data_IF_986785529199
#
_entry.id   IF_986785529199
#
_cell.length_a   1.000
_cell.length_b   1.000
_cell.length_c   1.000
_cell.angle_alpha   90.00
_cell.angle_beta   90.00
_cell.angle_gamma   90.00
#
_symmetry.space_group_name_H-M   'P 1'
#
loop_
_entity.id
_entity.type
_entity.pdbx_description
1 polymer ?
#
# COMPACT_ATOMS: atom_id res chain seq x y z
N UNK A 1 4.73 -10.78 -35.93
CA UNK A 1 3.97 -10.64 -34.32
C UNK A 1 5.07 -10.65 -33.69
N UNK A 2 6.23 -11.58 -33.93
CA UNK A 2 7.12 -11.99 -32.56
C UNK A 2 7.85 -10.68 -31.71
N UNK A 3 8.45 -9.84 -33.09
CA UNK A 3 9.46 -8.69 -32.55
C UNK A 3 8.76 -7.52 -31.77
N UNK A 4 7.53 -7.62 -32.67
CA UNK A 4 6.69 -5.95 -32.02
C UNK A 4 6.08 -6.46 -30.24
N UNK A 5 6.38 -7.32 -30.00
CA UNK A 5 5.39 -8.10 -28.71
C UNK A 5 7.00 -8.10 -28.00
N UNK A 6 8.01 -8.05 -28.41
CA UNK A 6 9.49 -8.20 -27.55
C UNK A 6 9.79 -6.64 -27.41
N UNK A 7 9.95 -6.17 -28.58
CA UNK A 7 9.95 -4.82 -28.16
C UNK A 7 9.01 -3.89 -27.44
N UNK A 8 7.65 -4.38 -27.31
CA UNK A 8 6.82 -3.62 -26.19
C UNK A 8 6.48 -4.01 -25.05
N UNK A 9 7.66 -5.27 -24.36
CA UNK A 9 7.94 -5.84 -23.26
C UNK A 9 9.16 -5.04 -22.54
N UNK A 10 10.19 -4.94 -24.18
CA UNK A 10 11.54 -3.97 -23.06
C UNK A 10 11.13 -2.80 -23.25
N UNK A 11 10.27 -2.26 -23.71
CA UNK A 11 9.82 -0.55 -23.57
C UNK A 11 9.37 -0.68 -21.86
N UNK A 12 8.35 -1.81 -21.17
CA UNK A 12 8.20 -1.49 -19.87
C UNK A 12 9.07 -2.13 -18.86
N UNK A 13 10.49 -2.64 -19.12
CA UNK A 13 11.50 -2.84 -18.63
C UNK A 13 12.46 -1.57 -18.33
N UNK A 14 12.75 -1.31 -19.34
CA UNK A 14 13.50 0.44 -19.25
C UNK A 14 12.53 0.96 -18.72
N UNK A 15 10.96 1.22 -18.41
CA UNK A 15 10.55 2.33 -17.70
C UNK A 15 10.76 1.41 -16.51
N UNK A 16 10.57 0.67 -15.68
CA UNK A 16 10.65 -0.30 -14.69
C UNK A 16 12.35 0.34 -14.03
N UNK A 17 13.26 -0.14 -14.78
CA UNK A 17 14.67 0.55 -14.65
C UNK A 17 14.83 1.86 -14.31
N UNK A 18 14.12 2.94 -14.89
CA UNK A 18 14.62 4.16 -14.79
C UNK A 18 13.74 4.29 -13.79
N UNK A 19 12.48 4.34 -13.49
CA UNK A 19 12.13 4.04 -12.25
C UNK A 19 12.09 3.90 -10.82
N UNK A 20 13.23 2.72 -10.89
CA UNK A 20 13.29 2.01 -9.91
C UNK A 20 14.39 3.07 -9.58
N UNK A 21 15.72 3.02 -10.63
CA UNK A 21 16.97 4.19 -10.31
C UNK A 21 16.81 5.08 -9.44
N UNK A 22 15.78 5.94 -9.82
CA UNK A 22 15.26 7.20 -9.86
C UNK A 22 14.91 7.23 -8.32
N UNK A 23 13.88 6.43 -8.11
CA UNK A 23 13.16 5.62 -6.54
C UNK A 23 14.26 5.54 -5.55
N UNK A 24 15.29 4.98 -5.51
CA UNK A 24 16.44 4.12 -4.94
C UNK A 24 17.60 5.17 -4.61
N UNK A 25 17.92 6.21 -6.00
CA UNK A 25 18.59 7.46 -5.51
C UNK A 25 17.92 8.46 -5.03
N UNK A 26 16.84 8.49 -5.01
CA UNK A 26 15.97 10.30 -4.25
C UNK A 26 15.66 9.26 -3.38
N UNK A 27 15.59 8.27 -2.69
CA UNK A 27 14.91 7.79 -1.48
C UNK A 27 12.96 8.16 -1.63
N UNK A 28 12.59 8.27 -3.04
CA UNK A 28 11.52 8.27 -3.41
C UNK A 28 10.70 9.47 -3.27
N UNK A 29 11.92 10.70 -3.96
CA UNK A 29 11.20 12.12 -3.50
C UNK A 29 10.05 12.34 -4.80
N UNK A 30 8.86 12.43 -4.55
CA UNK A 30 7.78 12.78 -5.26
C UNK A 30 8.27 13.88 -6.10
N UNK A 31 9.07 14.63 -6.33
CA UNK A 31 9.24 15.78 -7.27
C UNK A 31 10.38 15.31 -8.43
N UNK A 32 10.94 14.07 -8.01
CA UNK A 32 11.75 13.31 -9.03
C UNK A 32 10.80 12.25 -9.69
N UNK A 33 9.91 11.56 -9.43
CA UNK A 33 9.37 10.04 -9.72
C UNK A 33 8.10 10.84 -10.17
N UNK A 34 7.36 11.51 -9.70
CA UNK A 34 6.35 12.26 -10.61
C UNK A 34 6.45 12.73 -12.47
N UNK A 35 7.24 13.11 -12.53
CA UNK A 35 7.83 13.54 -14.01
C UNK A 35 8.28 12.46 -15.02
N UNK A 36 8.25 11.32 -14.22
CA UNK A 36 8.75 9.78 -14.89
C UNK A 36 7.55 9.53 -14.78
N UNK A 37 6.63 9.28 -14.06
CA UNK A 37 5.40 9.03 -14.03
C UNK A 37 4.48 9.35 -15.35
N UNK A 38 4.32 10.91 -15.17
CA UNK A 38 3.83 11.92 -15.92
C UNK A 38 3.90 11.99 -17.42
N UNK A 39 5.42 11.36 -17.83
CA UNK A 39 5.90 10.90 -19.29
C UNK A 39 5.29 9.70 -19.42
N UNK A 40 4.80 8.79 -18.49
CA UNK A 40 5.28 7.77 -19.17
C UNK A 40 3.41 6.68 -19.04
N UNK A 41 2.66 7.66 -18.43
CA UNK A 41 0.96 7.39 -18.21
C UNK A 41 0.49 6.39 -19.19
N UNK A 42 0.78 6.08 -20.55
CA UNK A 42 0.31 4.80 -21.70
C UNK A 42 1.24 3.49 -21.01
N UNK A 43 2.43 3.51 -20.16
CA UNK A 43 2.28 2.71 -19.58
C UNK A 43 2.08 1.94 -18.12
N UNK A 44 1.34 3.01 -17.46
CA UNK A 44 0.57 2.60 -16.30
C UNK A 44 -0.67 1.62 -16.51
N UNK A 45 -0.93 0.54 -16.74
CA UNK A 45 -1.28 -0.11 -17.08
C UNK A 45 -1.58 -1.47 -16.50
N UNK A 46 -2.30 -2.61 -16.62
CA UNK A 46 -2.06 -4.11 -16.22
C UNK A 46 -1.52 -5.08 -16.69
N UNK A 47 -0.82 -4.10 -18.14
CA UNK A 47 0.51 -4.83 -18.80
C UNK A 47 1.69 -4.52 -17.86
N UNK A 48 1.57 -3.47 -17.59
CA UNK A 48 3.20 -3.35 -15.98
C UNK A 48 2.84 -4.09 -14.88
N UNK A 49 1.06 -4.05 -14.22
CA UNK A 49 1.78 -4.65 -13.37
C UNK A 49 1.83 -6.46 -13.44
N UNK A 50 1.76 -6.95 -14.52
CA UNK A 50 2.48 -8.15 -14.89
C UNK A 50 3.63 -8.44 -14.87
N UNK A 51 4.24 -7.26 -15.70
CA UNK A 51 5.99 -7.18 -16.35
C UNK A 51 6.95 -6.92 -15.05
N UNK A 52 5.98 -5.98 -13.89
CA UNK A 52 6.46 -5.32 -12.67
C UNK A 52 7.05 -6.68 -11.40
N UNK A 53 6.07 -7.51 -11.46
CA UNK A 53 6.41 -9.13 -10.64
C UNK A 53 7.77 -9.92 -10.93
N UNK A 54 7.35 -10.09 -12.23
CA UNK A 54 8.25 -10.61 -13.59
C UNK A 54 10.03 -10.25 -13.30
N UNK A 55 9.57 -8.68 -13.10
CA UNK A 55 11.03 -8.04 -13.35
C UNK A 55 11.43 -7.75 -11.75
N UNK A 56 10.56 -7.61 -10.91
CA UNK A 56 11.29 -7.52 -9.34
C UNK A 56 11.25 -8.85 -8.90
N UNK A 57 10.96 -9.87 -9.19
CA UNK A 57 11.18 -11.16 -9.04
C UNK A 57 13.07 -11.55 -9.58
N UNK A 58 13.20 -11.00 -10.35
CA UNK A 58 14.69 -10.92 -11.41
C UNK A 58 15.62 -10.57 -10.61
N UNK A 59 15.42 -9.03 -9.91
CA UNK A 59 16.46 -8.23 -9.40
C UNK A 59 16.70 -8.83 -7.83
N UNK A 60 15.31 -9.39 -7.38
CA UNK A 60 15.52 -10.14 -6.20
C UNK A 60 16.58 -11.15 -5.79
N UNK A 61 16.44 -11.91 -7.34
CA UNK A 61 17.46 -13.07 -7.42
C UNK A 61 18.66 -13.21 -7.39
N UNK A 62 19.37 -11.78 -8.18
CA UNK A 62 20.27 -11.30 -8.19
C UNK A 62 21.18 -10.62 -7.35
N UNK A 63 19.92 -10.17 -6.43
CA UNK A 63 20.31 -9.03 -4.76
C UNK A 63 21.12 -10.15 -3.91
N UNK A 64 22.16 -9.55 -3.49
CA UNK A 64 22.74 -9.58 -2.33
C UNK A 64 22.07 -9.58 -1.31
N UNK A 65 22.27 -10.72 0.13
CA UNK A 65 21.12 -10.60 0.81
C UNK A 65 21.46 -9.37 1.77
N UNK A 66 22.51 -8.35 1.75
CA UNK A 66 22.74 -6.72 2.23
C UNK A 66 21.86 -5.75 1.28
N UNK A 67 21.50 -6.58 0.27
CA UNK A 67 20.47 -5.02 -0.63
C UNK A 67 19.11 -5.56 -0.45
N UNK A 68 18.59 -7.03 -0.33
CA UNK A 68 17.34 -7.06 -0.16
C UNK A 68 16.67 -5.94 0.47
N UNK A 69 16.86 -5.52 1.95
CA UNK A 69 16.31 -4.32 2.63
C UNK A 69 16.00 -3.03 1.97
N UNK A 70 16.99 -2.58 1.03
CA UNK A 70 16.57 -1.45 0.76
C UNK A 70 16.16 -1.68 -0.67
N UNK A 71 16.36 -2.68 -1.57
CA UNK A 71 15.03 -3.11 -2.32
C UNK A 71 13.75 -3.42 -1.95
N UNK A 72 13.07 -3.79 -0.74
CA UNK A 72 12.27 -3.97 0.16
C UNK A 72 11.73 -2.44 -0.03
N UNK A 73 12.47 -1.52 0.81
CA UNK A 73 12.18 0.40 0.71
C UNK A 73 11.59 0.76 -0.05
N UNK A 74 12.61 0.50 -1.33
CA UNK A 74 12.54 1.55 -3.09
C UNK A 74 10.98 0.48 -3.49
N UNK A 75 10.95 -0.70 -3.12
CA UNK A 75 9.44 -1.07 -3.78
C UNK A 75 8.15 -0.51 -3.13
N UNK A 76 8.00 -0.22 -1.32
CA UNK A 76 7.38 0.55 -0.69
C UNK A 76 7.45 2.11 -1.22
N UNK A 77 8.07 2.33 -1.09
CA UNK A 77 8.56 4.06 -1.42
C UNK A 77 7.54 4.29 -3.17
N UNK A 78 8.47 3.56 -3.86
CA UNK A 78 6.98 3.80 -5.67
C UNK A 78 6.02 3.61 -5.22
N UNK A 79 5.49 2.20 -4.49
CA UNK A 79 4.15 2.12 -4.30
C UNK A 79 3.79 3.24 -3.14
N UNK A 80 3.96 3.74 -2.81
CA UNK A 80 3.44 5.08 -1.81
C UNK A 80 3.06 6.32 -3.47
N UNK A 81 3.91 6.43 -3.80
CA UNK A 81 4.20 7.13 -4.99
C UNK A 81 3.22 7.15 -5.70
N UNK A 82 3.49 5.93 -6.38
CA UNK A 82 2.44 5.53 -7.56
C UNK A 82 0.45 5.27 -6.68
N UNK A 83 0.43 4.74 -5.80
CA UNK A 83 -0.40 4.81 -5.15
C UNK A 83 -1.38 6.03 -5.13
N UNK A 84 -0.18 7.59 -4.74
CA UNK A 84 -0.76 9.00 -4.53
C UNK A 84 -0.44 9.23 -6.17
N UNK A 85 -0.14 9.14 -6.84
CA UNK A 85 -0.21 9.41 -7.79
C UNK A 85 -1.29 10.05 -8.54
N UNK A 86 -1.78 11.41 -9.00
CA UNK A 86 -2.80 11.90 -9.78
C UNK A 86 -3.49 11.94 -10.74
N UNK A 87 -2.39 11.40 -11.78
CA UNK A 87 -2.33 11.43 -13.34
C UNK A 87 -2.66 9.89 -13.32
N UNK A 88 -3.25 9.73 -15.04
CA UNK A 88 -3.31 8.30 -15.42
C UNK A 88 -4.54 7.26 -14.78
N UNK A 89 -4.73 6.19 -15.03
CA UNK A 89 -5.22 5.36 -14.66
C UNK A 89 -5.55 5.18 -13.34
N UNK A 90 -6.40 5.61 -12.49
CA UNK A 90 -6.20 5.13 -10.66
C UNK A 90 -6.20 3.64 -10.75
N UNK A 91 -7.08 2.84 -11.30
CA UNK A 91 -7.24 1.78 -10.91
C UNK A 91 -5.86 1.14 -11.17
N UNK A 92 -5.12 0.98 -12.27
CA UNK A 92 -3.48 0.37 -12.35
C UNK A 92 -3.00 1.06 -11.14
N UNK A 93 -3.00 2.00 -11.35
CA UNK A 93 -1.72 2.79 -10.15
C UNK A 93 -1.87 2.02 -9.28
N UNK A 94 -3.27 1.65 -8.41
CA UNK A 94 -3.27 0.74 -7.10
C UNK A 94 -3.09 -0.25 -7.21
N UNK A 95 -3.80 -1.05 -8.54
CA UNK A 95 -3.36 -2.24 -8.65
C UNK A 95 -1.54 -2.31 -8.67
N UNK A 96 -0.70 -1.21 -9.44
CA UNK A 96 0.83 -1.43 -9.41
C UNK A 96 1.52 -1.72 -8.12
N UNK A 97 0.93 -0.71 -7.40
CA UNK A 97 0.55 -0.31 -5.57
C UNK A 97 1.03 -1.45 -5.03
N UNK A 98 -0.36 -2.19 -5.49
CA UNK A 98 -0.73 -3.20 -4.29
C UNK A 98 0.51 -4.54 -4.55
N UNK A 99 1.17 -4.93 -5.83
CA UNK A 99 2.23 -5.76 -6.51
C UNK A 99 3.85 -5.26 -5.57
N UNK A 100 4.01 -3.81 -5.54
CA UNK A 100 4.80 -3.52 -4.75
C UNK A 100 5.19 -3.47 -4.01
N UNK A 101 3.83 -3.52 -2.76
CA UNK A 101 3.48 -4.25 -1.63
C UNK A 101 3.70 -5.09 -0.89
N UNK A 102 3.20 -6.38 -1.98
CA UNK A 102 3.12 -7.68 -1.65
C UNK A 102 4.84 -8.31 -2.00
N UNK A 103 5.42 -7.63 -2.81
CA UNK A 103 7.03 -7.71 -3.54
C UNK A 103 7.46 -7.30 -1.85
N UNK A 104 7.82 -6.30 -1.32
CA UNK A 104 8.13 -6.02 -0.22
C UNK A 104 7.94 -7.01 0.79
N UNK A 105 6.68 -7.20 1.14
CA UNK A 105 6.75 -8.15 2.07
C UNK A 105 7.27 -9.34 2.00
N UNK A 106 7.78 -9.76 0.81
CA UNK A 106 8.53 -11.02 0.79
C UNK A 106 9.57 -11.10 1.61
N UNK A 107 10.29 -9.95 1.96
CA UNK A 107 11.67 -9.15 2.54
C UNK A 107 11.11 -8.68 3.44
N UNK A 108 10.35 -8.00 3.88
CA UNK A 108 9.35 -7.60 5.28
C UNK A 108 8.98 -8.44 6.04
N UNK A 109 9.61 -9.24 6.76
CA UNK A 109 8.59 -10.21 7.80
C UNK A 109 8.63 -9.56 9.45
N UNK A 110 6.83 -10.34 9.59
CA UNK A 110 7.30 -9.67 11.09
C UNK A 110 8.34 -9.86 12.20
N UNK A 111 9.22 -11.18 11.84
CA UNK A 111 10.51 -11.21 12.55
C UNK A 111 11.33 -10.92 12.47
N UNK A 112 11.88 -10.11 11.12
CA UNK A 112 13.17 -9.31 10.92
C UNK A 112 12.98 -8.15 11.27
N UNK A 113 11.88 -7.58 10.12
CA UNK A 113 11.78 -5.94 10.20
C UNK A 113 10.32 -5.55 10.51
N UNK A 114 9.80 -5.68 11.83
CA UNK A 114 7.94 -5.81 12.51
C UNK A 114 7.84 -4.38 12.24
N UNK A 115 8.52 -3.61 12.34
CA UNK A 115 7.80 -2.31 12.07
C UNK A 115 7.70 -1.51 10.05
N UNK A 116 8.62 -2.20 9.58
CA UNK A 116 8.69 -2.10 8.11
C UNK A 116 7.39 -2.78 7.82
N UNK A 117 7.35 -4.24 8.11
CA UNK A 117 6.42 -4.85 7.84
C UNK A 117 4.97 -4.56 8.51
N UNK A 118 4.57 -4.02 9.34
CA UNK A 118 3.35 -3.31 9.81
C UNK A 118 3.30 -1.84 9.13
N UNK A 119 3.78 -1.23 8.95
CA UNK A 119 3.79 0.31 7.97
C UNK A 119 3.64 -0.46 6.74
N UNK A 120 4.02 -1.65 5.72
CA UNK A 120 3.66 -2.13 4.62
C UNK A 120 2.13 -2.45 4.56
N UNK A 121 2.18 -3.33 5.28
CA UNK A 121 0.55 -4.08 5.73
C UNK A 121 -0.29 -2.71 5.72
N UNK A 122 -0.34 -2.02 6.90
CA UNK A 122 -1.15 -1.02 6.72
C UNK A 122 -1.41 0.32 5.13
N UNK A 123 -0.25 -0.01 4.69
CA UNK A 123 -0.43 0.90 3.26
C UNK A 123 -0.91 -0.16 2.24
N UNK A 124 -0.68 -1.35 2.15
CA UNK A 124 -1.09 -2.59 1.38
C UNK A 124 -2.69 -2.47 2.15
N UNK A 125 -3.03 -2.34 3.00
CA UNK A 125 -4.30 -2.41 3.27
C UNK A 125 -5.28 -1.10 2.73
N UNK A 126 -4.69 -0.35 2.93
CA UNK A 126 -5.18 1.32 2.91
C UNK A 126 -5.73 1.84 0.74
N UNK A 127 -4.41 0.62 0.19
CA UNK A 127 -4.49 0.62 -1.57
C UNK A 127 -5.97 -1.09 -1.71
N UNK A 128 -5.42 -1.47 -0.99
CA UNK A 128 -7.21 -2.78 -1.08
C UNK A 128 -8.75 -2.27 -0.81
N UNK A 129 -8.53 -0.94 0.35
CA UNK A 129 -9.56 -0.19 0.51
C UNK A 129 -9.94 0.57 -0.69
N UNK A 130 -9.09 1.23 -1.29
CA UNK A 130 -8.89 2.05 -2.49
C UNK A 130 -9.24 1.01 -3.76
N UNK A 131 -8.91 -0.34 -3.35
CA UNK A 131 -9.03 -0.85 -5.40
C UNK A 131 -10.25 -0.60 -5.86
N UNK A 132 -10.11 -0.41 -6.79
CA UNK A 132 -11.47 -0.08 -8.08
C UNK A 132 -11.64 -1.83 -9.06
N UNK A 133 -10.38 -2.24 -9.00
CA UNK A 133 -10.75 -3.30 -10.08
C UNK A 133 -10.54 -4.58 -9.18
N UNK A 134 -11.85 -5.70 -10.20
CA UNK A 134 -11.68 -6.82 -8.94
C UNK A 134 -12.94 -6.99 -8.15
N UNK A 135 -13.32 -8.36 -7.33
CA UNK A 135 -13.93 -8.16 -6.53
C UNK A 135 -14.21 -7.05 -5.57
N UNK A 136 -14.97 -6.46 -4.90
CA UNK A 136 -15.07 -5.09 -4.06
C UNK A 136 -15.28 -6.15 -2.61
N UNK A 137 -16.13 -6.98 -2.28
CA UNK A 137 -16.16 -7.38 -0.99
C UNK A 137 -14.52 -8.48 -1.26
N UNK A 138 -13.73 -9.24 -1.91
CA UNK A 138 -12.89 -9.92 -1.34
C UNK A 138 -11.28 -8.32 -1.58
N UNK A 139 -11.38 -7.22 -2.02
CA UNK A 139 -10.55 -6.52 -1.69
C UNK A 139 -10.71 -5.79 -0.13
N UNK A 140 -11.90 -5.35 0.43
CA UNK A 140 -11.98 -5.32 1.57
C UNK A 140 -11.86 -6.55 2.45
N UNK A 141 -11.80 -7.46 2.22
CA UNK A 141 -11.83 -8.67 3.37
C UNK A 141 -10.07 -8.56 3.62
N UNK A 142 -9.57 -8.63 2.22
CA UNK A 142 -8.18 -8.45 2.44
C UNK A 142 -7.73 -7.01 2.74
N UNK A 143 -7.85 -6.15 3.24
CA UNK A 143 -7.66 -4.63 3.57
C UNK A 143 -7.59 -5.02 5.03
N UNK A 144 -9.09 -5.71 5.55
CA UNK A 144 -9.25 -5.87 7.19
C UNK A 144 -8.01 -6.59 7.05
N UNK A 145 -7.90 -8.03 6.94
CA UNK A 145 -6.93 -8.63 7.13
C UNK A 145 -5.33 -8.10 7.44
N UNK A 146 -5.17 -7.19 6.10
CA UNK A 146 -3.81 -6.37 6.42
C UNK A 146 -4.05 -5.18 7.63
N UNK A 147 -4.67 -4.66 7.83
CA UNK A 147 -4.62 -3.44 8.90
C UNK A 147 -4.68 -4.65 10.50
N UNK A 148 -5.24 -5.79 10.13
CA UNK A 148 -5.29 -6.45 11.57
C UNK A 148 -4.23 -7.15 11.74
N UNK A 149 -3.12 -7.42 10.59
CA UNK A 149 -1.66 -7.61 10.94
C UNK A 149 -1.00 -6.62 10.85
N UNK A 150 -1.08 -5.84 10.61
CA UNK A 150 -0.28 -4.34 10.98
C UNK A 150 -0.66 -4.07 12.75
N UNK A 151 -1.88 -4.43 12.99
CA UNK A 151 -2.29 -4.01 14.80
C UNK A 151 -1.29 -4.85 15.52
N UNK A 152 -0.39 -6.29 14.88
CA UNK A 152 0.30 -7.18 15.82
C UNK A 152 1.09 -6.91 16.27
N UNK A 153 2.10 -5.53 15.59
CA UNK A 153 3.30 -4.96 15.95
C UNK A 153 2.83 -3.13 16.38
N UNK A 154 2.05 -2.78 16.03
CA UNK A 154 1.44 -1.55 16.04
C UNK A 154 0.86 -1.67 17.31
N UNK A 155 0.99 -1.29 18.23
CA UNK A 155 0.53 -1.76 19.67
C UNK A 155 0.03 0.21 20.29
N UNK A 156 -0.61 0.06 21.12
CA UNK A 156 -1.36 1.12 21.84
C UNK A 156 -0.02 1.63 22.32
N UNK A 157 0.58 0.55 23.29
CA UNK A 157 1.78 1.40 23.98
C UNK A 157 3.03 1.50 23.32
N UNK A 158 3.36 0.97 22.48
CA UNK A 158 4.67 1.06 21.67
C UNK A 158 4.56 2.32 20.56
N UNK A 159 3.49 2.05 19.60
CA UNK A 159 3.19 2.86 18.32
C UNK A 159 1.77 3.67 18.42
N UNK A 160 1.51 4.68 19.37
CA UNK A 160 0.20 5.18 19.56
C UNK A 160 -0.47 5.75 18.87
N UNK A 161 -0.25 6.55 18.42
CA UNK A 161 -0.83 7.28 16.82
C UNK A 161 -0.67 6.44 15.88
N UNK A 162 0.26 5.47 15.66
CA UNK A 162 -0.09 4.27 14.46
C UNK A 162 -0.84 3.76 14.63
N UNK A 163 -0.62 3.31 15.60
CA UNK A 163 -2.16 2.06 16.08
C UNK A 163 -3.72 2.92 16.14
N UNK A 164 -3.51 4.16 16.55
CA UNK A 164 -4.98 4.81 16.36
C UNK A 164 -5.68 4.88 15.10
N UNK A 165 -4.12 5.58 14.02
CA UNK A 165 -4.69 5.84 12.61
C UNK A 165 -5.24 4.25 12.17
N UNK A 166 -4.39 2.98 12.30
CA UNK A 166 -4.71 1.44 11.62
C UNK A 166 -5.98 1.82 12.21
N UNK A 167 -6.75 1.43 13.92
CA UNK A 167 -7.64 0.91 14.05
C UNK A 167 -8.61 2.10 13.53
N UNK A 168 -8.68 3.34 12.86
CA UNK A 168 -9.87 4.04 12.48
C UNK A 168 -9.73 3.48 11.07
N UNK A 169 -8.41 3.34 10.32
CA UNK A 169 -9.21 2.82 8.71
C UNK A 169 -9.31 1.48 8.72
N UNK A 170 -9.38 0.43 10.16
CA UNK A 170 -10.11 -1.02 9.88
C UNK A 170 -11.13 -0.73 10.34
N UNK A 171 -11.46 0.56 10.86
CA UNK A 171 -13.09 0.68 10.86
C UNK A 171 -13.76 1.21 10.19
N UNK A 172 -13.25 2.03 9.18
CA UNK A 172 -13.63 2.22 8.30
C UNK A 172 -13.53 0.77 6.76
N UNK A 173 -12.78 -0.09 6.99
CA UNK A 173 -12.99 -0.86 6.33
C UNK A 173 -14.54 -1.92 6.44
N UNK A 174 -14.39 -2.00 8.14
CA UNK A 174 -15.76 -2.90 8.20
C UNK A 174 -16.66 -2.07 8.06
N UNK A 175 -16.77 -0.57 8.02
CA UNK A 175 -18.06 -0.24 7.69
C UNK A 175 -18.41 -0.47 6.43
N UNK A 176 -17.57 -0.52 5.47
CA UNK A 176 -17.89 -0.52 4.07
C UNK A 176 -18.28 -2.33 3.73
N UNK A 177 -17.79 -2.99 4.75
CA UNK A 177 -17.74 -4.54 4.36
C UNK A 177 -19.21 -5.12 4.24
N UNK A 178 -18.90 -6.02 3.21
CA UNK A 178 -20.26 -6.04 2.40
C UNK A 178 -20.18 -7.66 2.39
N UNK A 179 -19.90 -8.59 3.28
CA UNK A 179 -19.67 -9.73 3.39
C UNK A 179 -19.78 -9.91 5.14
N UNK A 180 -20.65 -11.08 5.42
CA UNK A 180 -21.03 -11.40 6.47
C UNK A 180 -21.69 -10.68 7.45
N UNK A 181 -22.37 -10.91 8.45
CA UNK A 181 -23.71 -10.25 9.35
C UNK A 181 -23.04 -8.22 9.28
N UNK A 182 -24.22 -7.72 8.81
CA UNK A 182 -24.25 -6.27 8.54
C UNK A 182 -23.66 -5.70 10.14
N UNK A 183 -24.82 -6.31 11.46
CA UNK A 183 -24.78 -5.46 12.43
C UNK A 183 -23.12 -5.82 13.16
N UNK A 184 -22.54 -7.58 13.12
CA UNK A 184 -21.66 -7.49 13.90
C UNK A 184 -20.34 -6.76 12.83
N UNK A 185 -20.50 -6.42 11.19
CA UNK A 185 -19.54 -5.61 10.63
C UNK A 185 -19.35 -4.28 11.88
N UNK A 186 -20.77 -3.42 11.81
CA UNK A 186 -20.65 -2.36 12.67
C UNK A 186 -20.48 -2.01 14.04
N UNK A 187 -20.43 -3.06 14.49
CA UNK A 187 -19.93 -3.30 15.75
C UNK A 187 -18.93 -3.74 16.35
N UNK A 188 -17.69 -4.23 14.86
CA UNK A 188 -16.51 -4.08 14.77
C UNK A 188 -15.82 -2.51 14.25
N UNK A 189 -17.02 -2.08 13.65
CA UNK A 189 -16.43 -1.04 13.19
C UNK A 189 -16.36 0.54 14.44
N UNK A 190 -17.41 0.22 15.11
CA UNK A 190 -17.78 1.23 16.49
C UNK A 190 -16.60 0.98 17.41
N UNK A 191 -15.96 -0.14 17.53
CA UNK A 191 -15.48 -0.76 18.56
C UNK A 191 -13.75 -0.13 18.39
N UNK A 192 -13.77 -0.21 16.75
CA UNK A 192 -12.05 0.36 16.84
C UNK A 192 -12.24 1.33 16.50
N UNK A 193 -13.35 2.34 16.18
CA UNK A 193 -13.03 3.80 16.08
C UNK A 193 -13.35 4.49 17.56
N UNK A 194 -13.18 3.80 18.36
CA UNK A 194 -13.52 3.91 20.00
C UNK A 194 -12.30 3.41 20.32
N UNK A 195 -11.53 2.70 19.90
CA UNK A 195 -10.24 1.94 20.27
C UNK A 195 -9.17 3.82 19.81
N UNK A 196 -9.62 3.74 17.96
CA UNK A 196 -8.50 4.64 17.81
C UNK A 196 -8.86 6.33 18.74
N UNK A 197 -10.23 6.83 19.31
CA UNK A 197 -10.33 7.88 20.40
C UNK A 197 -9.87 7.74 21.31
N UNK A 198 -9.27 6.86 22.12
CA UNK A 198 -8.29 6.52 23.03
C UNK A 198 -7.17 7.10 23.34
N UNK A 199 -6.27 7.41 21.79
CA UNK A 199 -5.35 8.08 21.71
C UNK A 199 -5.47 9.68 20.38
N UNK A 200 -6.10 9.64 19.74
CA UNK A 200 -6.81 10.88 18.96
C UNK A 200 -7.84 11.76 20.16
N UNK A 201 -7.30 12.44 21.00
CA UNK A 201 -8.09 12.64 21.63
C UNK A 201 -8.37 14.37 21.21
N UNK A 202 -9.18 15.17 21.20
CA UNK A 202 -9.73 17.01 21.06
C UNK A 202 -8.79 17.39 21.52
N UNK A 203 -7.31 17.14 22.16
CA UNK A 203 -6.53 17.59 23.04
C UNK A 203 -5.40 17.98 22.46
N UNK A 204 -4.95 16.84 21.48
CA UNK A 204 -3.61 16.05 21.31
C UNK A 204 -3.65 15.76 19.77
N UNK A 205 -4.64 15.58 19.15
CA UNK A 205 -5.09 15.08 17.99
C UNK A 205 -6.37 15.97 17.49
N UNK A 206 -6.74 17.77 17.58
CA UNK A 206 -7.74 18.11 17.31
C UNK A 206 -8.36 17.59 15.61
N UNK A 207 -7.77 17.45 14.66
CA UNK A 207 -8.25 16.93 13.63
C UNK A 207 -8.40 15.94 13.31
N UNK A 208 -7.63 14.53 13.61
CA UNK A 208 -7.60 13.36 13.92
C UNK A 208 -8.92 13.05 14.70
N UNK A 209 -9.41 13.51 15.32
CA UNK A 209 -10.65 13.02 16.61
C UNK A 209 -11.72 13.34 15.82
N UNK A 210 -11.49 15.12 15.23
CA UNK A 210 -12.84 15.56 14.45
C UNK A 210 -13.25 14.48 13.32
N UNK A 211 -12.25 13.84 12.66
CA UNK A 211 -12.48 12.96 11.60
C UNK A 211 -12.96 11.43 11.93
N UNK A 212 -12.45 11.07 13.17
CA UNK A 212 -12.59 9.92 13.88
C UNK A 212 -14.16 9.88 14.23
N UNK A 213 -14.85 11.00 15.03
CA UNK A 213 -15.74 11.10 15.65
C UNK A 213 -17.07 11.42 14.38
N UNK A 214 -16.52 12.05 13.00
CA UNK A 214 -17.71 12.05 12.02
C UNK A 214 -17.83 10.78 11.37
N UNK A 215 -16.56 9.97 11.53
CA UNK A 215 -17.27 8.37 10.48
C UNK A 215 -17.44 7.95 11.44
N UNK A 216 -17.90 8.02 12.95
CA UNK A 216 -18.53 6.76 13.74
C UNK A 216 -19.79 7.40 13.87
N UNK A 217 -20.03 9.13 13.73
CA UNK A 217 -21.73 9.33 13.74
C UNK A 217 -22.55 8.69 12.93
#
# INVERSE_FOLDING_TARGET
>A
MNQQHQQNNQEYITFLDEVWQATSDSNGDAKIIYPILAANQDKLNRTLVAQYQNWANNILSQAAPAQTRNIAVDFVNFSNLIKDFPLGNRASNLDIAIIGYELALTIFTRADFPQEWATTQNNLAIAYSNKITGNKAENLDEAIRCYQLALEVRTRADFPQDWAMTQNNLASAYLYKITGNKAENLDEAIRCYQLALEVRTRADFPQDWAMTQNNLA
#
